data_IF_373178669636
#
_entry.id   IF_373178669636
#
_cell.length_a   1.000
_cell.length_b   1.000
_cell.length_c   1.000
_cell.angle_alpha   90.00
_cell.angle_beta   90.00
_cell.angle_gamma   90.00
#
_symmetry.space_group_name_H-M   'P 1'
#
loop_
_entity.id
_entity.type
_entity.pdbx_description
1 polymer ?
#
# COMPACT_ATOMS: atom_id res chain seq x y z
N UNK A 1 -10.31 -2.12 -23.64
CA UNK A 1 -8.67 -1.79 -23.70
C UNK A 1 -8.72 -0.18 -23.04
N UNK A 2 -7.86 -0.27 -21.82
CA UNK A 2 -7.01 0.90 -21.38
C UNK A 2 -6.23 1.79 -21.79
N UNK A 3 -6.33 3.28 -21.66
CA UNK A 3 -5.81 3.89 -22.40
C UNK A 3 -4.60 4.58 -21.14
N UNK A 4 -3.47 4.21 -21.85
CA UNK A 4 -2.21 5.38 -20.74
C UNK A 4 -2.65 6.59 -20.91
N UNK A 5 -2.13 7.28 -19.74
CA UNK A 5 -1.97 8.40 -19.29
C UNK A 5 -1.00 8.95 -18.66
N UNK A 6 -0.25 9.71 -18.89
CA UNK A 6 1.15 10.04 -18.33
C UNK A 6 0.68 11.12 -17.21
N UNK A 7 1.04 10.82 -15.84
CA UNK A 7 0.82 11.69 -14.45
C UNK A 7 2.77 12.02 -13.82
N UNK A 8 2.52 13.30 -13.68
CA UNK A 8 4.01 13.96 -12.71
C UNK A 8 3.43 13.95 -11.16
N UNK A 9 4.28 13.35 -10.34
CA UNK A 9 4.13 13.73 -9.00
C UNK A 9 5.49 14.14 -8.25
N UNK A 10 5.37 15.16 -7.74
CA UNK A 10 6.82 15.66 -7.06
C UNK A 10 6.53 15.11 -5.92
N UNK A 11 8.08 14.55 -5.76
CA UNK A 11 8.22 13.29 -4.46
C UNK A 11 9.50 14.87 -3.60
N UNK A 12 9.58 14.24 -2.58
CA UNK A 12 10.86 15.11 -1.70
C UNK A 12 11.44 14.06 -1.96
N UNK A 13 12.84 14.33 -0.90
CA UNK A 13 14.00 13.15 -1.61
C UNK A 13 13.71 12.06 -0.91
N UNK A 14 12.86 12.46 0.69
CA UNK A 14 12.81 11.19 1.39
C UNK A 14 12.01 10.05 0.71
N UNK A 15 11.18 10.62 0.54
CA UNK A 15 10.49 9.92 -0.05
C UNK A 15 10.29 9.09 -1.96
N UNK A 16 11.67 10.23 -2.47
CA UNK A 16 11.85 9.61 -3.63
C UNK A 16 13.05 8.25 -3.23
N UNK A 17 13.72 8.67 -1.92
CA UNK A 17 14.56 7.30 -1.75
C UNK A 17 14.13 6.20 -1.64
N UNK A 18 12.77 6.03 -0.54
CA UNK A 18 12.03 5.15 -0.40
C UNK A 18 11.41 4.34 -1.25
N UNK A 19 10.80 5.36 -1.80
CA UNK A 19 10.33 4.71 -3.76
C UNK A 19 11.47 3.75 -4.36
N UNK A 20 12.59 4.47 -4.73
CA UNK A 20 13.88 3.74 -5.53
C UNK A 20 13.91 2.39 -4.40
N UNK A 21 14.29 2.33 -3.19
CA UNK A 21 14.69 1.24 -2.60
C UNK A 21 13.75 0.44 -2.35
N UNK A 22 12.18 0.60 -2.72
CA UNK A 22 11.34 -0.55 -2.87
C UNK A 22 11.22 -1.15 -3.62
N UNK A 23 11.66 -0.28 -5.43
CA UNK A 23 11.64 -0.55 -6.43
C UNK A 23 12.81 -1.86 -6.84
N UNK A 24 14.16 -1.73 -6.11
CA UNK A 24 15.07 -2.57 -5.83
C UNK A 24 15.00 -3.68 -5.37
N UNK A 25 14.49 -3.50 -4.26
CA UNK A 25 13.88 -4.87 -3.01
C UNK A 25 12.73 -5.56 -3.67
N UNK A 26 11.67 -5.22 -4.15
CA UNK A 26 10.87 -5.63 -4.81
C UNK A 26 11.47 -6.34 -6.46
N UNK A 27 12.38 -6.23 -6.36
CA UNK A 27 12.79 -6.10 -8.48
C UNK A 27 11.86 -5.61 -9.05
N UNK A 28 11.16 -4.71 -8.93
CA UNK A 28 10.89 -4.13 -10.39
C UNK A 28 11.64 -3.86 -11.23
N UNK A 29 11.34 -3.67 -12.49
CA UNK A 29 11.51 -3.27 -13.53
C UNK A 29 11.49 -1.53 -13.51
N UNK A 30 10.82 -0.97 -12.96
CA UNK A 30 10.44 0.35 -13.29
C UNK A 30 9.94 0.58 -11.48
N UNK A 31 10.00 2.20 -11.15
CA UNK A 31 9.31 3.04 -10.27
C UNK A 31 7.76 2.68 -10.51
N UNK A 32 7.64 2.71 -11.94
CA UNK A 32 6.04 2.99 -12.19
C UNK A 32 5.27 1.44 -11.75
N UNK A 33 6.04 0.77 -12.06
CA UNK A 33 5.67 -0.59 -11.55
C UNK A 33 5.82 -1.02 -9.98
N UNK A 34 6.58 -0.53 -9.50
CA UNK A 34 6.37 -0.11 -7.78
C UNK A 34 4.92 0.51 -7.40
N UNK A 35 5.14 1.63 -8.14
CA UNK A 35 3.77 2.28 -8.07
C UNK A 35 2.27 1.81 -8.22
N UNK A 36 2.29 0.76 -9.26
CA UNK A 36 1.20 -0.09 -9.77
C UNK A 36 0.97 -1.51 -8.62
N UNK A 37 2.22 -2.08 -8.21
CA UNK A 37 1.56 -2.76 -7.32
C UNK A 37 1.13 -2.15 -5.93
N UNK A 38 2.11 -0.89 -5.43
CA UNK A 38 1.26 -0.45 -4.30
C UNK A 38 -0.29 0.23 -4.41
N UNK A 39 -0.84 0.38 -5.54
CA UNK A 39 -2.20 0.52 -5.72
C UNK A 39 -2.55 -0.24 -5.31
N UNK A 40 -2.62 -1.45 -6.18
CA UNK A 40 -3.14 -3.04 -5.71
C UNK A 40 -3.30 -3.51 -4.30
N UNK A 41 -2.63 -3.40 -3.53
CA UNK A 41 -2.34 -3.12 -2.14
C UNK A 41 -2.95 -2.26 -1.50
N UNK A 42 -3.04 -0.94 -1.92
CA UNK A 42 -3.75 -0.07 -1.29
C UNK A 42 -5.41 -0.37 -1.54
N UNK A 43 -5.52 -0.97 -2.59
CA UNK A 43 -7.04 -1.34 -3.12
C UNK A 43 -7.20 -2.39 -2.44
N UNK A 44 -6.94 -3.34 -2.54
CA UNK A 44 -7.39 -4.69 -1.37
C UNK A 44 -7.45 -4.14 0.09
N UNK A 45 -6.49 -3.24 0.39
CA UNK A 45 -6.75 -3.21 1.86
C UNK A 45 -8.02 -2.13 1.75
N UNK A 46 -8.21 -0.95 1.29
CA UNK A 46 -9.08 -0.55 1.38
C UNK A 46 -10.44 -1.22 0.86
N UNK A 47 -10.59 -1.66 0.14
CA UNK A 47 -11.73 -2.70 -0.31
C UNK A 47 -12.44 -3.69 1.15
N UNK A 48 -11.15 -3.85 1.88
CA UNK A 48 -11.63 -4.99 3.08
C UNK A 48 -12.06 -4.11 4.27
N UNK A 49 -11.25 -2.31 4.72
CA UNK A 49 -11.71 -1.89 5.48
C UNK A 49 -12.67 -1.32 5.23
N UNK A 50 -13.43 -1.05 4.29
CA UNK A 50 -15.36 -0.46 4.19
C UNK A 50 -15.82 -1.64 4.40
N UNK A 51 -15.73 -3.02 4.35
CA UNK A 51 -16.35 -4.27 5.03
C UNK A 51 -15.93 -4.29 6.87
N UNK A 52 -15.18 -3.70 7.22
CA UNK A 52 -14.98 -3.68 8.87
C UNK A 52 -13.57 -3.93 9.24
N UNK A 53 -13.29 -4.61 7.68
CA UNK A 53 -11.71 -5.29 8.91
C UNK A 53 -10.64 -4.02 8.43
N UNK A 54 -10.34 -3.55 9.08
CA UNK A 54 -9.39 -2.52 9.43
C UNK A 54 -8.28 -2.61 10.41
N UNK A 55 -8.08 -3.84 11.00
CA UNK A 55 -6.46 -4.62 11.35
C UNK A 55 -5.80 -5.07 10.15
N UNK A 56 -4.53 -4.79 10.22
CA UNK A 56 -3.68 -5.61 9.07
C UNK A 56 -2.48 -6.13 9.87
N UNK A 57 -2.78 -7.52 9.78
CA UNK A 57 -1.59 -8.61 10.64
C UNK A 57 -0.50 -8.99 9.50
N UNK A 58 0.57 -8.85 9.81
CA UNK A 58 1.59 -9.42 9.05
C UNK A 58 2.07 -10.54 10.02
N UNK A 59 2.14 -12.03 9.30
CA UNK A 59 2.77 -13.29 10.33
C UNK A 59 4.10 -13.58 9.49
N UNK A 60 4.97 -14.13 10.74
CA UNK A 60 6.02 -15.02 10.03
C UNK A 60 5.94 -16.50 10.11
N UNK A 61 5.62 -16.97 9.15
CA UNK A 61 5.07 -18.45 8.92
C UNK A 61 5.95 -19.43 9.73
N UNK A 62 7.49 -18.99 9.75
CA UNK A 62 8.35 -20.13 10.63
C UNK A 62 7.68 -20.06 12.31
N UNK A 63 7.58 -18.75 12.70
CA UNK A 63 7.48 -18.96 14.16
C UNK A 63 6.08 -18.79 14.70
N UNK A 64 5.19 -18.26 13.60
CA UNK A 64 3.78 -17.95 13.75
C UNK A 64 3.44 -16.65 14.32
N UNK A 65 4.44 -16.00 14.67
CA UNK A 65 3.95 -14.47 15.44
C UNK A 65 3.79 -14.01 14.19
N UNK A 66 2.50 -13.12 14.95
CA UNK A 66 2.06 -11.87 14.32
C UNK A 66 2.13 -10.80 15.07
N UNK A 67 2.44 -9.66 14.04
CA UNK A 67 1.88 -7.96 14.38
C UNK A 67 1.68 -6.99 13.71
N UNK A 68 0.72 -6.20 13.91
CA UNK A 68 0.14 -5.50 13.90
C UNK A 68 0.31 -4.29 13.25
N UNK A 69 0.33 -4.21 11.82
CA UNK A 69 0.78 -3.12 11.03
C UNK A 69 -0.98 -1.39 11.31
N UNK A 70 0.29 -0.84 11.75
CA UNK A 70 -0.91 0.54 11.46
C UNK A 70 -1.29 1.58 10.58
N UNK A 71 -2.12 1.26 9.58
CA UNK A 71 -2.11 2.34 8.82
C UNK A 71 -2.99 3.24 8.39
N UNK A 72 -2.86 4.50 8.88
CA UNK A 72 -3.89 5.68 8.82
C UNK A 72 -4.92 5.59 8.23
N UNK A 73 -5.01 5.41 6.99
CA UNK A 73 -5.98 5.40 5.83
C UNK A 73 -7.22 4.37 6.15
N UNK A 74 -6.73 3.34 6.62
CA UNK A 74 -7.67 2.17 7.14
C UNK A 74 -8.29 2.99 7.90
N UNK A 75 -8.06 3.23 9.01
CA UNK A 75 -8.43 3.98 10.08
C UNK A 75 -9.33 4.87 10.33
N UNK A 76 -9.12 5.77 8.96
CA UNK A 76 -10.27 7.04 9.06
C UNK A 76 -11.55 6.30 7.87
N UNK A 77 -11.07 5.39 7.21
CA UNK A 77 -12.01 4.57 6.47
C UNK A 77 -13.04 3.76 7.94
N UNK A 78 -12.66 3.34 9.14
CA UNK A 78 -13.19 2.47 9.95
C UNK A 78 -14.16 4.00 10.60
N UNK A 79 -13.47 5.41 10.55
CA UNK A 79 -14.45 5.89 11.40
C UNK A 79 -15.69 6.39 10.38
N UNK A 80 -15.69 6.47 9.12
CA UNK A 80 -16.04 6.89 8.37
C UNK A 80 -17.73 5.61 8.10
N UNK A 81 -16.87 4.35 8.43
CA UNK A 81 -17.82 3.21 8.40
C UNK A 81 -18.79 3.42 9.45
N UNK A 82 -18.75 3.99 10.58
CA UNK A 82 -19.28 4.00 11.75
C UNK A 82 -20.36 5.28 11.67
N UNK A 83 -20.46 5.67 10.71
CA UNK A 83 -21.77 7.11 10.62
C UNK A 83 -22.18 6.49 9.72
#
# INVERSE_FOLDING_TARGET
>A
MSKTKRVVFSFDERSLESLQKLTEQGRFSSMADTVRESLQISRALQSQAGQGFTEVLVRNPETSEERVLVIPTLQTASAKSEV
#
